data_IF_397808521582
#
_entry.id   IF_397808521582
#
_cell.length_a   1.000
_cell.length_b   1.000
_cell.length_c   1.000
_cell.angle_alpha   90.00
_cell.angle_beta   90.00
_cell.angle_gamma   90.00
#
_symmetry.space_group_name_H-M   'P 1'
#
loop_
_entity.id
_entity.type
_entity.pdbx_description
1 polymer ?
#
# COMPACT_ATOMS: atom_id res chain seq x y z
N UNK A 1 -5.38 10.82 -8.07
CA UNK A 1 -5.83 10.70 -6.72
C UNK A 1 -4.80 10.95 -5.20
N UNK A 2 -5.23 11.00 -4.38
CA UNK A 2 -4.15 10.94 -3.32
C UNK A 2 -4.49 10.58 -1.88
N UNK A 3 -3.85 9.88 -1.26
CA UNK A 3 -4.19 8.66 -0.57
C UNK A 3 -3.20 8.88 0.96
N UNK A 4 -3.83 8.50 1.81
CA UNK A 4 -3.04 8.26 3.32
C UNK A 4 -2.75 6.76 3.52
N UNK A 5 -1.53 6.40 3.70
CA UNK A 5 -1.16 5.34 4.28
C UNK A 5 -1.10 5.23 5.46
N UNK A 6 -1.62 3.63 5.91
CA UNK A 6 -1.75 3.12 7.37
C UNK A 6 -0.48 3.31 8.03
N UNK A 7 -0.67 3.60 9.32
CA UNK A 7 0.59 3.29 10.08
C UNK A 7 0.08 2.11 10.75
N UNK A 8 0.71 1.44 10.92
CA UNK A 8 -0.14 -0.04 11.55
C UNK A 8 0.47 -0.02 13.29
N UNK A 9 1.91 1.24 13.76
CA UNK A 9 2.42 1.32 14.41
C UNK A 9 1.34 1.99 15.41
N UNK A 10 0.70 2.73 14.66
CA UNK A 10 -0.37 4.03 15.57
C UNK A 10 -1.87 3.35 15.41
N UNK A 11 -2.11 2.14 14.47
CA UNK A 11 -3.58 1.79 14.12
C UNK A 11 -4.20 3.47 13.57
N UNK A 12 -3.52 3.87 12.73
CA UNK A 12 -4.07 5.07 12.16
C UNK A 12 -3.75 5.02 10.74
N UNK A 13 -4.81 6.20 10.14
CA UNK A 13 -4.25 7.01 8.99
C UNK A 13 -4.37 8.08 9.18
N UNK A 14 -3.15 8.67 9.01
CA UNK A 14 -2.50 10.25 8.87
C UNK A 14 -3.29 11.58 8.67
N UNK A 15 -3.55 12.43 8.94
CA UNK A 15 -4.00 13.60 8.48
C UNK A 15 -3.83 14.00 6.72
N UNK A 16 -2.66 14.08 6.70
CA UNK A 16 -2.73 14.50 5.36
C UNK A 16 -2.07 13.63 4.19
N UNK A 17 -2.23 13.88 3.42
CA UNK A 17 -2.39 12.64 2.07
C UNK A 17 -0.76 12.80 1.65
N UNK A 18 0.19 11.60 1.30
CA UNK A 18 1.04 11.02 1.43
C UNK A 18 1.40 9.55 0.32
N UNK A 19 0.25 9.34 -0.18
CA UNK A 19 0.64 8.42 -1.18
C UNK A 19 -0.10 8.58 -2.71
N UNK A 20 0.32 9.11 -3.93
CA UNK A 20 -0.08 9.12 -5.20
C UNK A 20 -0.68 8.00 -5.85
N UNK A 21 -1.50 7.73 -6.27
CA UNK A 21 -2.19 6.63 -6.89
C UNK A 21 -3.19 7.43 -8.29
N UNK A 22 -3.28 6.41 -9.43
CA UNK A 22 -3.81 7.00 -10.57
C UNK A 22 -5.10 6.13 -10.34
N UNK A 23 -6.33 7.01 -11.00
CA UNK A 23 -7.48 6.36 -11.84
C UNK A 23 -7.36 6.51 -13.12
N UNK A 24 -8.11 5.25 -13.82
CA UNK A 24 -7.81 4.90 -14.86
C UNK A 24 -9.08 4.84 -15.45
N UNK A 25 -9.75 5.97 -16.66
CA UNK A 25 -11.32 4.39 -16.72
C UNK A 25 -11.24 4.31 -18.49
N UNK A 26 -11.36 3.81 -18.33
CA UNK A 26 -11.44 1.79 -20.38
C UNK A 26 -12.90 1.39 -19.71
N UNK A 27 -13.30 1.77 -20.83
CA UNK A 27 -14.82 1.22 -21.52
C UNK A 27 -15.29 1.16 -20.35
N UNK A 28 -16.02 2.44 -19.69
CA UNK A 28 -16.63 2.71 -18.28
C UNK A 28 -16.60 2.20 -17.64
N UNK A 29 -15.27 1.45 -17.37
CA UNK A 29 -14.94 0.75 -16.15
C UNK A 29 -13.75 1.61 -15.62
N UNK A 30 -13.69 2.33 -14.29
CA UNK A 30 -13.16 2.87 -13.40
C UNK A 30 -11.77 1.92 -12.90
N UNK A 31 -10.61 2.16 -12.91
CA UNK A 31 -9.73 0.83 -12.66
C UNK A 31 -8.53 1.99 -11.16
N UNK A 32 -8.02 1.53 -10.36
CA UNK A 32 -7.17 2.20 -9.78
C UNK A 32 -5.73 1.52 -10.10
N UNK A 33 -4.63 2.24 -10.47
CA UNK A 33 -3.45 2.09 -10.97
C UNK A 33 -2.66 2.45 -9.97
N UNK A 34 -1.16 2.19 -9.06
CA UNK A 34 -0.26 2.34 -8.28
C UNK A 34 0.67 1.42 -8.74
N UNK A 35 1.51 2.15 -9.05
CA UNK A 35 3.35 1.11 -9.16
C UNK A 35 4.47 1.74 -8.23
N UNK A 36 3.62 2.65 -7.38
CA UNK A 36 5.08 3.41 -6.48
C UNK A 36 4.07 2.50 -5.08
N UNK A 37 3.65 2.10 -4.38
CA UNK A 37 3.57 1.23 -3.15
C UNK A 37 5.00 0.46 -2.75
N UNK A 38 5.21 -0.27 -3.75
CA UNK A 38 6.17 -1.15 -3.91
C UNK A 38 5.51 -2.67 -2.95
N UNK A 39 6.75 -3.10 -1.84
CA UNK A 39 6.97 -4.20 -1.21
C UNK A 39 5.88 -5.40 -1.65
N UNK A 40 5.39 -6.04 -0.87
CA UNK A 40 4.40 -6.95 -0.60
C UNK A 40 3.20 -6.39 -0.87
N UNK A 41 3.05 -5.64 -0.83
CA UNK A 41 1.98 -4.65 -1.22
C UNK A 41 1.40 -4.46 -2.56
N UNK A 42 2.40 -4.36 -3.48
CA UNK A 42 2.20 -3.95 -4.60
C UNK A 42 1.13 -4.47 -5.35
N UNK A 43 0.33 -3.93 -6.14
CA UNK A 43 -0.68 -4.99 -7.02
C UNK A 43 0.26 -5.03 -8.30
N UNK A 44 -0.32 -6.27 -8.66
CA UNK A 44 0.59 -6.94 -10.63
C UNK A 44 -0.39 -6.26 -11.46
N UNK A 45 -1.73 -6.18 -11.03
CA UNK A 45 -3.08 -5.45 -12.33
C UNK A 45 -3.54 -4.46 -12.07
N UNK A 46 -3.93 -3.67 -12.73
CA UNK A 46 -4.96 -2.86 -12.12
C UNK A 46 -6.35 -3.45 -11.63
N UNK A 47 -6.49 -2.36 -10.67
CA UNK A 47 -7.60 -3.44 -9.69
C UNK A 47 -9.20 -2.23 -10.06
N UNK A 48 -10.34 -3.14 -10.31
CA UNK A 48 -11.33 -2.40 -11.13
C UNK A 48 -11.67 -1.65 -9.27
N UNK A 49 -12.41 -0.85 -9.69
CA UNK A 49 -13.04 0.40 -8.73
C UNK A 49 -14.28 -0.25 -8.23
N UNK A 50 -14.71 -1.26 -7.35
CA UNK A 50 -15.45 -1.82 -6.97
C UNK A 50 -15.40 -2.60 -5.42
N UNK A 51 -16.07 -1.85 -5.01
CA UNK A 51 -16.49 -2.49 -3.37
C UNK A 51 -16.84 -3.74 -3.06
N UNK A 52 -16.06 -4.28 -2.03
CA UNK A 52 -16.33 -5.44 -1.37
C UNK A 52 -16.07 -6.39 -1.74
N UNK A 53 -15.19 -6.41 -3.27
CA UNK A 53 -15.24 -8.01 -3.96
C UNK A 53 -13.81 -8.16 -4.12
N UNK A 54 -13.32 -9.31 -4.02
CA UNK A 54 -12.28 -9.67 -3.69
C UNK A 54 -11.81 -9.65 -5.51
N UNK A 55 -10.27 -9.75 -5.61
CA UNK A 55 -9.18 -9.43 -6.64
C UNK A 55 -8.00 -9.75 -6.61
N UNK A 56 -7.91 -10.97 -6.69
CA UNK A 56 -7.19 -12.31 -6.45
C UNK A 56 -5.58 -12.08 -7.93
N UNK A 57 -4.75 -11.95 -7.34
CA UNK A 57 -3.47 -11.15 -8.35
C UNK A 57 -2.40 -12.28 -7.87
N UNK A 58 -1.39 -12.35 -8.37
CA UNK A 58 0.01 -13.18 -8.09
C UNK A 58 0.54 -12.70 -6.10
N UNK A 59 0.42 -11.84 -6.25
CA UNK A 59 1.01 -11.20 -5.08
C UNK A 59 -0.03 -11.48 -3.88
N UNK A 60 -1.23 -11.39 -4.46
CA UNK A 60 -2.18 -11.09 -2.95
C UNK A 60 -3.72 -11.20 -3.56
N UNK A 61 -4.84 -11.40 -2.42
CA UNK A 61 -5.93 -11.28 -2.62
C UNK A 61 -6.21 -9.93 -2.26
N UNK A 62 -6.43 -8.78 -3.40
CA UNK A 62 -6.45 -7.26 -3.02
C UNK A 62 -7.94 -7.74 -2.75
N UNK A 63 -8.56 -6.08 -1.92
CA UNK A 63 -9.95 -5.81 -1.82
C UNK A 63 -10.16 -4.46 -2.00
N UNK A 64 -10.81 -3.47 -2.54
CA UNK A 64 -11.38 -2.32 -1.95
C UNK A 64 -12.80 -2.27 -0.92
N UNK A 65 -12.85 -1.62 0.19
CA UNK A 65 -14.17 -1.06 0.70
C UNK A 65 -14.41 0.19 0.68
N UNK A 66 -15.48 0.63 0.36
CA UNK A 66 -16.08 2.15 0.15
C UNK A 66 -16.74 2.15 1.33
N UNK A 67 -16.62 3.11 2.21
CA UNK A 67 -17.64 3.85 3.22
C UNK A 67 -17.72 5.50 3.10
N UNK A 68 -18.98 6.09 2.99
CA UNK A 68 -19.06 7.48 2.94
C UNK A 68 -18.07 7.71 2.11
N UNK A 69 -18.34 7.56 0.62
CA UNK A 69 -17.18 8.27 -0.09
C UNK A 69 -15.64 7.58 -0.08
N UNK A 70 -15.35 7.16 1.15
CA UNK A 70 -13.64 6.75 1.28
C UNK A 70 -13.42 5.50 1.22
N UNK A 71 -12.34 5.17 0.48
CA UNK A 71 -12.02 3.78 -0.38
C UNK A 71 -10.79 3.43 0.31
N UNK A 72 -10.96 2.07 0.82
CA UNK A 72 -10.01 1.26 1.68
C UNK A 72 -9.39 0.45 0.80
N UNK A 73 -8.06 0.48 0.48
CA UNK A 73 -7.15 -0.30 0.04
C UNK A 73 -6.77 -1.64 1.09
N UNK A 74 -7.16 -2.74 0.98
CA UNK A 74 -6.70 -3.48 1.78
C UNK A 74 -6.10 -5.33 0.76
N UNK A 75 -5.35 -5.81 1.86
CA UNK A 75 -4.53 -6.87 1.62
C UNK A 75 -5.22 -8.31 2.05
N UNK A 76 -5.82 -9.44 1.32
CA UNK A 76 -6.37 -10.43 2.50
C UNK A 76 -5.14 -11.45 3.01
N UNK A 77 -5.41 -11.43 4.03
CA UNK A 77 -3.95 -12.16 4.69
C UNK A 77 -3.56 -13.42 4.29
N UNK A 78 -2.87 -14.12 3.87
CA UNK A 78 -2.23 -15.36 3.63
C UNK A 78 -1.74 -15.81 4.93
N UNK A 79 -1.46 -17.58 4.98
CA UNK A 79 -0.81 -18.01 5.86
C UNK A 79 0.58 -18.20 5.52
N UNK A 80 1.60 -16.92 6.14
CA UNK A 80 2.53 -16.89 6.13
C UNK A 80 3.58 -18.04 6.24
N UNK A 81 4.12 -19.15 5.68
CA UNK A 81 5.31 -20.11 5.43
C UNK A 81 6.53 -19.38 5.92
N UNK A 82 6.81 -19.28 6.92
CA UNK A 82 8.37 -18.42 7.54
C UNK A 82 9.48 -20.06 8.06
N UNK A 83 10.41 -20.34 7.03
CA UNK A 83 11.19 -21.69 6.87
C UNK A 83 11.99 -21.22 7.93
N UNK A 84 12.13 -20.02 8.47
CA UNK A 84 13.52 -19.50 9.80
C UNK A 84 12.40 -18.69 10.90
N UNK A 85 12.29 -19.53 11.86
CA UNK A 85 11.53 -18.76 12.90
C UNK A 85 11.93 -17.41 13.66
N UNK A 86 13.04 -17.28 13.38
CA UNK A 86 14.17 -16.20 13.68
C UNK A 86 14.21 -15.05 13.48
N UNK A 87 13.14 -14.97 12.27
CA UNK A 87 13.06 -14.18 11.48
C UNK A 87 11.76 -12.91 11.17
N UNK A 88 10.54 -13.56 12.29
CA UNK A 88 9.44 -13.31 12.30
C UNK A 88 9.54 -12.19 12.97
N UNK A 89 9.02 -11.22 12.74
CA UNK A 89 8.64 -9.57 13.50
C UNK A 89 7.36 -9.20 13.30
N UNK A 90 6.27 -9.91 13.13
CA UNK A 90 4.77 -9.49 12.60
C UNK A 90 4.36 -9.58 13.97
N UNK A 91 3.86 -8.39 14.63
CA UNK A 91 3.09 -8.17 15.80
C UNK A 91 1.30 -8.23 16.07
N UNK A 92 0.84 -8.93 14.50
CA UNK A 92 -0.14 -8.86 14.46
C UNK A 92 -1.03 -9.94 14.62
N UNK A 93 -2.26 -9.73 15.78
CA UNK A 93 -3.47 -10.72 16.25
C UNK A 93 -3.94 -11.53 15.22
N UNK A 94 -4.60 -12.51 15.62
CA UNK A 94 -4.96 -13.68 14.70
C UNK A 94 -6.39 -13.29 14.30
N UNK A 95 -6.59 -12.57 14.33
CA UNK A 95 -8.27 -12.04 14.47
C UNK A 95 -8.32 -11.25 13.03
N UNK A 96 -7.42 -10.32 12.40
CA UNK A 96 -7.16 -9.70 11.59
C UNK A 96 -7.66 -10.14 9.85
N UNK A 97 -8.55 -9.91 9.54
CA UNK A 97 -8.55 -11.08 7.99
C UNK A 97 -7.61 -10.47 6.98
N UNK A 98 -7.47 -8.65 6.83
CA UNK A 98 -6.94 -8.10 6.13
C UNK A 98 -6.21 -7.46 6.52
N UNK A 99 -4.94 -6.80 6.06
CA UNK A 99 -3.97 -5.86 6.15
C UNK A 99 -4.40 -4.29 5.17
N UNK A 100 -4.22 -3.72 5.99
CA UNK A 100 -4.85 -2.09 5.65
C UNK A 100 -3.55 -1.30 4.79
N UNK A 101 -4.28 -0.94 3.64
CA UNK A 101 -2.48 -0.25 2.98
C UNK A 101 -2.53 1.21 3.26
N UNK A 102 -4.19 1.53 2.48
CA UNK A 102 -4.27 3.11 2.68
C UNK A 102 -5.79 3.42 2.12
N UNK A 103 -6.19 4.35 2.78
CA UNK A 103 -7.05 5.03 1.61
C UNK A 103 -7.38 6.50 1.15
N UNK A 104 -8.47 6.53 0.26
CA UNK A 104 -8.26 7.58 -0.76
C UNK A 104 -9.58 8.17 -1.09
N UNK A 105 -9.71 9.35 -1.50
CA UNK A 105 -10.94 9.59 -1.73
C UNK A 105 -10.76 9.56 -3.91
N UNK A 106 -12.03 9.86 -4.49
CA UNK A 106 -12.22 9.95 -5.98
C UNK A 106 -11.97 11.50 -6.16
N UNK A 107 -11.77 12.13 -5.40
CA UNK A 107 -11.26 13.73 -5.61
C UNK A 107 -10.24 13.84 -6.85
N UNK A 108 -10.35 14.61 -7.67
CA UNK A 108 -9.16 14.62 -8.74
C UNK A 108 -7.94 15.57 -7.72
N UNK A 109 -6.49 15.26 -8.24
CA UNK A 109 -5.48 15.69 -7.68
C UNK A 109 -4.69 16.50 -8.25
N UNK A 110 -4.45 17.91 -8.72
CA UNK A 110 -2.87 17.80 -8.94
C UNK A 110 -1.46 17.17 -8.22
N UNK A 111 -0.21 18.07 -9.21
CA UNK A 111 0.60 17.05 -8.39
C UNK A 111 1.52 18.18 -7.90
N UNK A 112 0.98 18.99 -7.75
CA UNK A 112 1.31 20.23 -6.99
C UNK A 112 0.79 20.25 -5.57
N UNK A 113 -0.46 19.76 -5.58
CA UNK A 113 -1.11 19.36 -3.94
C UNK A 113 -0.12 18.48 -3.19
N UNK A 114 1.35 17.65 -3.97
CA UNK A 114 1.57 16.74 -3.07
C UNK A 114 2.74 17.21 -3.24
N UNK A 115 3.46 18.81 -3.77
CA UNK A 115 4.67 19.62 -3.21
C UNK A 115 5.28 19.42 -1.53
N UNK A 116 4.05 19.64 -0.69
CA UNK A 116 4.36 20.00 0.76
C UNK A 116 4.33 18.66 1.56
N UNK A 117 3.61 17.12 0.69
CA UNK A 117 4.18 16.31 1.67
C UNK A 117 5.25 15.48 1.39
N UNK A 118 5.47 15.74 -0.56
CA UNK A 118 7.22 15.79 -0.70
C UNK A 118 8.32 16.11 0.02
N UNK A 119 8.02 17.47 0.02
CA UNK A 119 9.27 18.10 0.87
C UNK A 119 9.17 17.37 2.45
N UNK A 120 8.15 17.38 3.21
CA UNK A 120 7.59 16.88 4.19
C UNK A 120 8.44 15.43 4.02
N UNK A 121 8.27 14.61 3.86
CA UNK A 121 8.63 13.12 3.48
C UNK A 121 9.85 12.97 3.76
N UNK A 122 10.46 14.14 2.86
CA UNK A 122 12.43 13.81 2.29
C UNK A 122 13.19 14.42 3.96
N UNK A 123 12.29 15.08 4.68
CA UNK A 123 13.25 16.06 5.81
C UNK A 123 12.42 15.91 7.17
N UNK A 124 11.35 15.94 7.19
CA UNK A 124 10.99 15.35 8.48
C UNK A 124 11.80 14.12 9.77
N UNK A 125 12.00 14.58 10.94
CA UNK A 125 13.39 13.70 11.35
C UNK A 125 12.39 12.04 11.71
N UNK A 126 11.18 12.17 11.85
CA UNK A 126 10.14 11.18 11.90
C UNK A 126 9.64 10.28 10.77
N UNK A 127 10.18 10.94 9.59
CA UNK A 127 9.63 10.54 8.60
C UNK A 127 10.46 9.26 8.06
N UNK A 128 9.42 7.46 7.54
CA UNK A 128 9.92 6.49 7.08
C UNK A 128 11.27 6.88 6.11
N UNK A 129 11.09 7.35 5.29
CA UNK A 129 11.71 7.82 4.10
C UNK A 129 13.20 8.69 4.46
N UNK A 130 13.08 9.17 5.59
CA UNK A 130 14.86 9.79 6.44
C UNK A 130 15.29 8.58 7.14
N UNK A 131 14.40 7.74 7.77
CA UNK A 131 14.65 6.87 8.80
C UNK A 131 15.08 5.55 8.31
N UNK A 132 15.13 5.17 7.23
CA UNK A 132 15.69 4.20 6.50
C UNK A 132 15.93 3.88 4.69
N UNK A 133 17.13 3.30 4.49
CA UNK A 133 17.34 3.15 3.24
C UNK A 133 16.45 1.75 2.48
N UNK A 134 15.87 2.01 1.56
CA UNK A 134 14.93 1.29 0.89
C UNK A 134 14.71 1.38 -0.34
N UNK A 135 14.93 0.16 -1.01
CA UNK A 135 14.30 -0.16 -2.39
C UNK A 135 13.21 -1.57 -2.77
N UNK A 136 12.46 -1.71 -3.24
CA UNK A 136 12.17 -3.12 -3.79
C UNK A 136 11.87 -2.77 -4.91
N UNK A 137 11.94 -4.44 -5.62
CA UNK A 137 11.53 -4.58 -7.45
C UNK A 137 10.87 -5.62 -7.08
N UNK A 138 9.83 -5.80 -7.58
CA UNK A 138 8.45 -7.11 -8.08
C UNK A 138 9.34 -8.02 -9.29
N UNK A 139 9.62 -9.23 -8.96
CA UNK A 139 10.03 -9.81 -10.30
C UNK A 139 8.78 -10.98 -10.69
N UNK A 140 9.26 -11.75 -11.85
CA UNK A 140 8.46 -12.55 -12.29
C UNK A 140 6.97 -13.27 -11.44
N UNK A 141 7.31 -13.66 -10.03
CA UNK A 141 7.46 -14.51 -9.29
C UNK A 141 7.32 -14.24 -7.59
N UNK A 142 7.81 -13.08 -8.06
CA UNK A 142 8.06 -12.93 -6.10
C UNK A 142 8.42 -11.38 -6.44
N UNK A 143 9.59 -11.13 -5.07
CA UNK A 143 9.52 -9.91 -4.85
C UNK A 143 10.96 -9.52 -3.85
N UNK A 144 11.88 -8.54 -4.41
CA UNK A 144 13.41 -8.28 -3.81
C UNK A 144 12.94 -7.27 -2.98
N UNK A 145 13.62 -7.03 -1.99
CA UNK A 145 13.55 -5.94 -1.17
C UNK A 145 14.73 -5.84 -0.36
N UNK A 146 15.26 -4.33 -0.27
CA UNK A 146 16.67 -4.17 0.48
C UNK A 146 15.85 -2.70 1.85
N UNK A 147 15.97 -3.06 2.58
CA UNK A 147 15.73 -2.25 3.78
C UNK A 147 16.95 -2.18 4.69
N UNK A 148 17.44 -1.13 4.60
CA UNK A 148 18.88 -1.12 5.68
C UNK A 148 20.30 -2.23 5.03
N UNK A 149 20.46 -2.84 5.74
CA UNK A 149 21.78 -3.94 5.04
C UNK A 149 20.75 -5.51 5.42
N UNK A 150 19.10 -5.62 5.31
CA UNK A 150 18.38 -6.69 5.48
C UNK A 150 18.19 -6.60 4.13
N UNK A 151 18.27 -7.71 2.98
CA UNK A 151 17.48 -8.53 1.81
C UNK A 151 16.63 -9.52 2.24
N UNK A 152 15.31 -9.48 1.51
CA UNK A 152 14.62 -10.35 1.70
C UNK A 152 13.93 -10.34 0.39
N UNK A 153 13.88 -11.92 0.06
CA UNK A 153 13.75 -12.72 -1.55
C UNK A 153 12.18 -13.44 -1.14
#
# INVERSE_FOLDING_TARGET
>A
LGAKVYVPERDAYPEAINHLLLRVELDGKSYIMDGGFGMAYQMWQPMELISGIDQPQTPGVFRFQEENGTWYFEKVKRKQWVVNPSTSTSPNGENEVCRRIYLFTLQPRDIEEFRGCNAHLQTAPDSKFVLKSMCSLQTKDGIRELVGWKLTE
#
